data_IF_142893915112
#
_entry.id   IF_142893915112
#
_cell.length_a   1.000
_cell.length_b   1.000
_cell.length_c   1.000
_cell.angle_alpha   90.00
_cell.angle_beta   90.00
_cell.angle_gamma   90.00
#
_symmetry.space_group_name_H-M   'P 1'
#
loop_
_entity.id
_entity.type
_entity.pdbx_description
1 polymer ?
#
# COMPACT_ATOMS: atom_id res chain seq x y z
N UNK A 1 -3.43 0.96 -20.79
CA UNK A 1 -2.12 0.07 -20.49
C UNK A 1 -1.87 0.38 -19.16
N UNK A 2 -1.76 0.16 -18.31
CA UNK A 2 -1.29 0.11 -16.76
C UNK A 2 0.10 -0.15 -17.07
N UNK A 3 1.30 0.57 -16.59
CA UNK A 3 2.48 0.28 -16.46
C UNK A 3 3.02 -0.67 -15.48
N UNK A 4 3.52 -1.89 -15.60
CA UNK A 4 4.09 -2.68 -15.38
C UNK A 4 5.12 -2.35 -13.98
N UNK A 5 4.56 -2.45 -12.37
CA UNK A 5 4.92 -1.32 -11.92
C UNK A 5 6.15 -2.35 -10.71
N UNK A 6 7.44 -2.41 -11.14
CA UNK A 6 8.25 -2.99 -10.62
C UNK A 6 9.16 -1.70 -10.01
N UNK A 7 10.13 -2.67 -8.47
CA UNK A 7 10.68 -2.06 -7.78
C UNK A 7 12.00 -1.48 -8.32
N UNK A 8 12.59 -0.45 -8.15
CA UNK A 8 14.25 -0.03 -8.52
C UNK A 8 15.06 -0.91 -7.52
N UNK A 9 15.71 -1.67 -8.35
CA UNK A 9 16.64 -2.72 -7.16
C UNK A 9 17.85 -2.39 -6.43
N UNK A 10 18.06 -0.88 -6.73
CA UNK A 10 18.91 -0.06 -5.67
C UNK A 10 18.23 0.88 -4.63
N UNK A 11 16.65 0.59 -4.71
CA UNK A 11 16.24 1.21 -3.56
C UNK A 11 16.71 0.57 -2.14
N UNK A 12 17.18 1.86 -1.21
CA UNK A 12 17.78 1.02 -0.57
C UNK A 12 16.33 1.19 1.39
N UNK A 13 15.53 1.98 0.74
CA UNK A 13 14.33 2.09 1.87
C UNK A 13 13.13 0.94 1.62
N UNK A 14 13.42 -0.25 0.85
CA UNK A 14 12.63 -1.36 0.85
C UNK A 14 13.95 -2.64 1.48
N UNK A 15 12.91 -3.53 1.57
CA UNK A 15 13.64 -4.97 2.12
C UNK A 15 13.31 -6.08 1.07
N UNK A 16 13.95 -5.77 0.43
CA UNK A 16 13.99 -6.85 -0.88
C UNK A 16 13.96 -8.05 -0.27
N UNK A 17 13.32 -9.50 -0.53
CA UNK A 17 13.09 -11.13 -0.15
C UNK A 17 13.12 -11.85 -1.34
N UNK A 18 13.53 -12.68 -1.37
CA UNK A 18 13.32 -13.94 -2.65
C UNK A 18 12.07 -15.60 -1.99
N UNK A 19 11.23 -14.74 -1.40
CA UNK A 19 10.58 -15.59 -0.86
C UNK A 19 9.28 -15.57 -1.76
N UNK A 20 8.49 -16.30 -2.02
CA UNK A 20 6.42 -16.63 -2.78
C UNK A 20 5.93 -15.27 -2.05
N UNK A 21 5.25 -14.43 -3.29
CA UNK A 21 4.18 -13.35 -2.72
C UNK A 21 3.39 -13.96 -1.98
N UNK A 22 3.07 -13.26 -0.59
CA UNK A 22 1.94 -14.28 0.53
C UNK A 22 0.68 -13.73 0.11
N UNK A 23 0.49 -12.70 -1.42
CA UNK A 23 -0.51 -12.74 -1.40
C UNK A 23 -1.52 -13.19 -2.83
N UNK A 24 -0.29 -13.33 -3.78
CA UNK A 24 -0.58 -13.73 -5.54
C UNK A 24 0.33 -15.30 -5.40
N UNK A 25 0.51 -15.34 -4.46
CA UNK A 25 1.66 -16.94 -4.71
C UNK A 25 2.50 -17.12 -5.66
N UNK A 26 2.38 -15.89 -6.36
CA UNK A 26 3.63 -15.67 -7.24
C UNK A 26 5.42 -15.74 -6.50
N UNK A 27 6.20 -17.16 -7.18
CA UNK A 27 6.95 -17.60 -6.84
C UNK A 27 8.06 -16.83 -7.89
N UNK A 28 8.08 -16.18 -8.65
CA UNK A 28 8.83 -15.90 -9.62
C UNK A 28 10.08 -15.10 -9.00
N UNK A 29 11.40 -15.64 -9.24
CA UNK A 29 12.64 -14.90 -8.64
C UNK A 29 13.38 -13.51 -9.57
N UNK A 30 12.29 -13.63 -10.46
CA UNK A 30 12.81 -12.15 -11.57
C UNK A 30 11.99 -11.51 -11.13
N UNK A 31 10.45 -11.18 -10.05
CA UNK A 31 9.82 -10.00 -9.16
C UNK A 31 10.46 -9.55 -8.38
N UNK A 32 10.63 -8.35 -8.15
CA UNK A 32 11.15 -8.29 -6.82
C UNK A 32 9.95 -7.92 -5.89
N UNK A 33 9.84 -8.60 -4.70
CA UNK A 33 9.17 -8.72 -3.43
C UNK A 33 10.08 -7.94 -2.32
N UNK A 34 9.07 -6.97 -1.83
CA UNK A 34 9.17 -6.22 -0.69
C UNK A 34 8.40 -6.77 0.37
N UNK A 35 9.47 -6.48 1.74
CA UNK A 35 9.01 -7.35 2.49
C UNK A 35 8.36 -5.76 3.76
N UNK A 36 6.86 -6.15 4.13
CA UNK A 36 6.46 -5.33 4.80
C UNK A 36 6.93 -5.34 6.55
N UNK A 37 6.82 -4.28 6.90
CA UNK A 37 6.45 -4.54 8.14
C UNK A 37 5.81 -5.74 9.01
N UNK A 38 5.02 -6.25 8.88
CA UNK A 38 3.92 -7.37 9.09
C UNK A 38 4.53 -8.69 8.68
N UNK A 39 5.95 -8.68 8.26
CA UNK A 39 6.61 -9.66 7.81
C UNK A 39 6.01 -10.08 6.55
N UNK A 40 5.02 -9.78 5.59
CA UNK A 40 4.44 -10.25 4.72
C UNK A 40 5.38 -9.42 3.03
N UNK A 41 5.87 -10.71 2.10
CA UNK A 41 6.47 -10.37 1.22
C UNK A 41 5.25 -10.04 0.23
N UNK A 42 5.67 -8.79 -0.75
CA UNK A 42 4.55 -8.20 -1.49
C UNK A 42 5.19 -7.67 -2.66
N UNK A 43 4.43 -7.52 -3.82
CA UNK A 43 4.62 -6.76 -5.34
C UNK A 43 3.84 -5.66 -5.40
N UNK A 44 4.12 -4.39 -5.58
CA UNK A 44 3.20 -3.23 -5.81
C UNK A 44 2.13 -3.66 -6.20
N UNK A 45 1.79 -4.46 -7.26
CA UNK A 45 0.26 -4.73 -7.81
C UNK A 45 -0.75 -5.50 -7.16
N UNK A 46 0.42 -6.75 -5.93
CA UNK A 46 -0.52 -7.56 -5.01
C UNK A 46 -1.05 -6.58 -3.99
N UNK A 47 -0.10 -5.86 -3.94
CA UNK A 47 -0.74 -4.41 -2.29
C UNK A 47 -1.62 -3.34 -2.97
N UNK A 48 -1.53 -2.70 -4.29
CA UNK A 48 -2.49 -2.28 -4.87
C UNK A 48 -4.28 -2.77 -4.71
N UNK A 49 -3.91 -4.38 -5.26
CA UNK A 49 -5.08 -5.46 -5.80
C UNK A 49 -5.67 -5.38 -4.12
N UNK A 50 -5.05 -5.59 -2.72
CA UNK A 50 -5.72 -6.68 -2.20
C UNK A 50 -5.75 -5.49 -0.85
N UNK A 51 -5.05 -4.62 -1.00
CA UNK A 51 -4.57 -3.59 0.41
C UNK A 51 -4.49 -4.32 1.47
N UNK A 52 -4.77 -3.85 2.81
CA UNK A 52 -4.89 -5.30 3.97
C UNK A 52 -5.49 -5.92 4.37
N UNK A 53 -6.25 -6.36 3.19
CA UNK A 53 -7.29 -7.27 3.44
C UNK A 53 -6.74 -8.72 4.32
N UNK A 54 -5.61 -8.90 3.56
CA UNK A 54 -5.18 -10.26 4.23
C UNK A 54 -4.41 -10.17 5.71
N UNK A 55 -3.81 -8.80 5.70
CA UNK A 55 -3.09 -9.02 7.30
C UNK A 55 -3.27 -8.63 8.12
N UNK A 56 -5.05 -7.92 8.19
CA UNK A 56 -5.49 -6.88 8.92
C UNK A 56 -4.93 -6.16 9.63
N UNK A 57 -3.35 -5.86 9.67
CA UNK A 57 -2.91 -4.71 10.56
C UNK A 57 -3.03 -3.45 9.79
N UNK A 58 -2.94 -2.37 10.25
CA UNK A 58 -3.26 -0.74 9.94
C UNK A 58 -1.91 -0.56 9.31
N UNK A 59 -1.28 -0.31 8.49
CA UNK A 59 -0.41 0.17 7.99
C UNK A 59 -0.17 1.54 7.95
N UNK A 60 1.16 2.31 8.12
CA UNK A 60 1.39 3.74 8.02
C UNK A 60 1.18 4.04 6.39
N UNK A 61 1.15 5.63 6.51
CA UNK A 61 0.18 5.93 5.03
C UNK A 61 2.31 5.63 4.09
N UNK A 62 3.27 5.81 4.94
CA UNK A 62 4.29 5.99 4.39
C UNK A 62 5.02 4.77 4.03
N UNK A 63 4.70 3.83 4.84
CA UNK A 63 5.01 1.86 4.24
C UNK A 63 4.24 1.89 2.99
N UNK A 64 2.31 2.12 3.11
CA UNK A 64 2.47 2.16 2.07
C UNK A 64 3.09 2.82 0.62
N UNK A 65 3.04 4.18 0.64
CA UNK A 65 3.41 4.70 -0.53
C UNK A 65 5.03 4.16 -0.87
N UNK A 66 5.91 3.78 0.20
CA UNK A 66 6.83 2.89 -0.35
C UNK A 66 7.00 1.72 -1.07
N UNK A 67 5.75 0.68 -0.64
CA UNK A 67 5.97 -0.56 -1.28
C UNK A 67 4.95 -0.49 -2.16
N UNK A 68 3.99 0.44 -2.49
CA UNK A 68 3.18 0.54 -3.65
C UNK A 68 3.72 1.40 -5.07
N UNK A 69 4.77 1.14 -4.18
CA UNK A 69 5.68 2.31 -5.80
C UNK A 69 5.22 2.91 -6.53
N UNK A 70 4.50 4.48 -5.53
CA UNK A 70 3.64 5.05 -6.07
C UNK A 70 4.49 5.96 -6.56
N UNK A 71 3.98 6.71 -7.91
CA UNK A 71 4.66 7.82 -8.37
C UNK A 71 4.02 9.22 -7.42
N UNK A 72 5.25 10.40 -7.89
CA UNK A 72 4.81 11.71 -7.15
C UNK A 72 3.36 12.23 -7.60
N UNK A 73 2.89 11.83 -8.77
CA UNK A 73 1.21 12.03 -8.98
C UNK A 73 0.42 11.26 -8.45
N UNK A 74 0.54 9.88 -8.15
CA UNK A 74 -0.28 9.22 -7.48
C UNK A 74 -0.09 9.52 -6.19
N UNK A 75 1.16 9.42 -5.63
CA UNK A 75 1.06 10.24 -4.11
C UNK A 75 0.03 11.38 -3.84
N UNK A 76 0.46 12.62 -4.90
CA UNK A 76 -0.42 13.75 -4.65
C UNK A 76 -1.80 13.44 -4.59
N UNK A 77 -2.65 12.73 -5.25
CA UNK A 77 -3.83 12.11 -5.59
C UNK A 77 -4.26 11.61 -4.52
N UNK A 78 -3.37 10.87 -3.71
CA UNK A 78 -4.11 10.05 -2.53
C UNK A 78 -3.52 10.95 -0.66
N UNK A 79 -2.61 11.79 -1.41
CA UNK A 79 -2.77 12.95 0.02
C UNK A 79 -4.22 14.02 -0.14
N UNK A 80 -4.31 13.96 -1.24
CA UNK A 80 -5.77 15.54 -1.45
C UNK A 80 -6.75 14.50 -1.37
N UNK A 81 -7.02 13.47 -1.55
CA UNK A 81 -7.66 12.48 -1.19
C UNK A 81 -8.11 12.24 0.49
N UNK A 82 -7.20 11.88 0.92
CA UNK A 82 -6.59 11.55 2.48
C UNK A 82 -7.37 13.02 3.22
N UNK A 83 -6.72 14.19 2.77
CA UNK A 83 -6.82 15.44 3.38
C UNK A 83 -8.44 15.81 3.32
N UNK A 84 -9.28 15.80 2.08
CA UNK A 84 -10.54 15.73 1.99
C UNK A 84 -11.21 14.77 2.80
N UNK A 85 -11.23 13.78 2.62
CA UNK A 85 -11.40 12.91 4.25
C UNK A 85 -11.29 12.92 5.33
N UNK A 86 -10.10 13.63 5.87
CA UNK A 86 -9.53 13.88 7.11
C UNK A 86 -10.21 15.36 7.51
N UNK A 87 -10.89 16.11 6.67
CA UNK A 87 -11.66 17.54 6.50
C UNK A 87 -13.03 17.20 7.65
N UNK A 88 -13.20 18.14 8.38
CA UNK A 88 -14.30 18.04 9.21
C UNK A 88 -15.35 18.63 8.60
N UNK A 89 -15.57 18.96 7.68
CA UNK A 89 -16.58 19.54 6.95
C UNK A 89 -17.78 17.75 6.16
N UNK A 90 -16.89 16.59 6.68
CA UNK A 90 -16.89 15.66 6.14
C UNK A 90 -17.35 14.60 7.66
N UNK A 91 -17.28 15.09 8.55
CA UNK A 91 -17.50 14.36 10.12
C UNK A 91 -19.14 14.93 10.50
N UNK A 92 -19.96 14.80 8.85
CA UNK A 92 -21.52 15.25 9.90
C UNK A 92 -21.98 13.97 9.29
N UNK A 93 -22.62 12.54 9.95
CA UNK A 93 -23.49 12.80 10.77
C UNK A 93 -23.32 11.53 11.23
N UNK A 94 -23.33 11.44 12.85
CA UNK A 94 -23.58 10.42 13.92
C UNK A 94 -23.91 11.49 15.45
N UNK A 95 -24.43 12.53 15.07
CA UNK A 95 -25.27 12.97 16.69
C UNK A 95 -26.14 12.20 16.81
N UNK A 96 -25.64 11.20 17.79
CA UNK A 96 -26.24 10.25 18.55
C UNK A 96 -28.17 10.93 19.11
N UNK A 97 -28.87 10.24 18.71
CA UNK A 97 -30.14 10.37 19.13
C UNK A 97 -29.94 9.56 21.02
N UNK A 98 -29.79 10.28 22.08
CA UNK A 98 -30.09 10.16 23.52
C UNK A 98 -31.45 10.55 23.33
N UNK A 99 -31.85 8.97 23.85
CA UNK A 99 -33.23 8.95 24.36
C UNK A 99 -32.96 8.26 25.41
#
# INVERSE_FOLDING_TARGET
MEAEKSYDPGDRTLKFVNRQDDITLDDDLDILKAEMSCGHAVTPESLTRWGNQKCGVVWSYQEVRRVAALTAEEIQYFEETIATLASPKYCETKSVSTL
#
